data_IF_894076808712
#
_entry.id   IF_894076808712
#
_cell.length_a   1.000
_cell.length_b   1.000
_cell.length_c   1.000
_cell.angle_alpha   90.00
_cell.angle_beta   90.00
_cell.angle_gamma   90.00
#
_symmetry.space_group_name_H-M   'P 1'
#
loop_
_entity.id
_entity.type
_entity.pdbx_description
1 polymer ?
#
# COMPACT_ATOMS: atom_id res chain seq x y z
N UNK A 1 26.46 20.75 -31.41
CA UNK A 1 25.34 19.96 -31.02
C UNK A 1 25.53 18.92 -29.89
N UNK A 2 24.33 19.06 -29.23
CA UNK A 2 24.10 18.20 -28.17
C UNK A 2 22.67 18.09 -27.28
N UNK A 3 21.91 17.29 -28.51
CA UNK A 3 20.22 17.22 -28.20
C UNK A 3 20.02 16.67 -27.17
N UNK A 4 18.46 17.12 -26.24
CA UNK A 4 17.54 16.03 -26.18
C UNK A 4 17.55 16.38 -24.50
N UNK A 5 16.94 16.94 -23.72
CA UNK A 5 15.08 16.93 -23.77
C UNK A 5 14.33 16.35 -22.95
N UNK A 6 14.59 16.13 -22.09
CA UNK A 6 14.20 15.45 -20.70
C UNK A 6 12.34 16.19 -20.27
N UNK A 7 11.14 15.90 -20.76
CA UNK A 7 9.77 16.26 -19.98
C UNK A 7 9.64 15.58 -18.71
N UNK A 8 10.18 16.04 -17.68
CA UNK A 8 9.39 14.90 -16.58
C UNK A 8 7.84 15.38 -16.62
N UNK A 9 7.12 14.72 -16.83
CA UNK A 9 5.85 14.53 -16.70
C UNK A 9 5.33 14.13 -15.30
N UNK A 10 5.68 14.51 -14.14
CA UNK A 10 4.60 14.35 -12.83
C UNK A 10 3.04 14.24 -13.22
N UNK A 11 2.73 12.60 -13.40
CA UNK A 11 1.26 12.47 -13.31
C UNK A 11 0.39 12.52 -11.90
N UNK A 12 -0.44 12.40 -12.44
CA UNK A 12 -1.38 13.14 -10.46
C UNK A 12 -1.83 11.74 -10.27
N UNK A 13 -1.52 11.74 -8.86
CA UNK A 13 -2.29 10.28 -8.30
C UNK A 13 -3.43 10.33 -8.21
N UNK A 14 -4.42 9.72 -8.56
CA UNK A 14 -5.69 9.65 -8.12
C UNK A 14 -6.68 8.25 -9.34
N UNK A 15 -6.99 7.50 -8.39
CA UNK A 15 -8.25 6.63 -8.15
C UNK A 15 -8.62 6.04 -6.99
N UNK A 16 -9.41 6.45 -6.44
CA UNK A 16 -10.14 5.41 -5.36
C UNK A 16 -10.93 4.21 -5.80
N UNK A 17 -10.22 3.44 -5.06
CA UNK A 17 -11.04 1.88 -5.30
C UNK A 17 -11.38 1.69 -3.78
N UNK A 18 -13.25 1.83 -3.71
CA UNK A 18 -13.17 1.02 -2.38
C UNK A 18 -13.13 -0.36 -2.03
N UNK A 19 -12.96 -0.15 -0.61
CA UNK A 19 -13.27 -1.34 -0.17
C UNK A 19 -12.50 -2.90 0.22
N UNK A 20 -11.38 -2.57 1.28
CA UNK A 20 -10.98 -3.59 1.65
C UNK A 20 -11.44 -3.20 3.69
N UNK A 21 -12.47 -3.17 4.30
CA UNK A 21 -12.05 -2.65 5.51
C UNK A 21 -11.07 -3.18 6.56
N UNK A 22 -10.43 -1.89 7.53
CA UNK A 22 -9.87 -1.93 8.53
C UNK A 22 -10.66 -2.40 9.64
N UNK A 23 -9.92 -2.91 10.91
CA UNK A 23 -10.40 -3.82 12.33
C UNK A 23 -9.04 -2.61 13.04
N UNK A 24 -9.37 -1.34 13.73
CA UNK A 24 -8.11 -0.98 14.29
C UNK A 24 -8.90 -1.55 15.71
N UNK A 25 -7.46 -1.60 16.63
CA UNK A 25 -7.44 -0.64 18.04
C UNK A 25 -6.47 -1.71 18.54
N UNK A 26 -5.63 -0.54 19.00
CA UNK A 26 -5.16 0.13 20.65
C UNK A 26 -5.43 1.24 21.12
N UNK A 27 -5.74 1.25 22.41
CA UNK A 27 -5.68 2.63 23.16
C UNK A 27 -4.76 2.78 24.20
N UNK A 28 -3.89 3.66 24.41
CA UNK A 28 -2.96 3.75 25.24
C UNK A 28 -3.01 4.90 25.55
N UNK A 29 -3.51 4.97 27.47
CA UNK A 29 -3.76 6.21 28.19
C UNK A 29 -2.97 7.17 28.55
N UNK A 30 -2.73 8.39 27.95
CA UNK A 30 -1.71 9.25 29.19
C UNK A 30 -2.42 10.16 29.92
N UNK A 31 -2.01 10.30 31.23
CA UNK A 31 -2.51 10.91 32.28
C UNK A 31 -1.19 12.27 32.14
N UNK A 32 -2.12 13.32 32.12
CA UNK A 32 -1.22 14.47 32.47
C UNK A 32 -2.36 15.16 33.57
N UNK A 33 -1.18 15.43 34.53
CA UNK A 33 -1.81 16.41 36.10
C UNK A 33 -1.74 18.10 35.34
N UNK A 34 -2.83 18.47 36.07
CA UNK A 34 -3.31 20.10 36.02
C UNK A 34 -2.51 20.81 36.43
N UNK A 35 -2.14 22.03 35.74
CA UNK A 35 -2.07 23.58 36.25
C UNK A 35 -2.70 24.87 36.28
N UNK A 36 -3.42 25.10 36.97
CA UNK A 36 -4.69 26.38 37.09
C UNK A 36 -4.01 27.66 36.90
N UNK A 37 -4.32 28.76 36.30
CA UNK A 37 -4.16 29.92 36.85
C UNK A 37 -5.63 30.95 36.56
N UNK A 38 -6.14 31.14 37.56
CA UNK A 38 -7.35 32.40 37.49
C UNK A 38 -7.69 33.57 36.90
N UNK A 39 -8.76 33.75 36.10
CA UNK A 39 -8.65 35.25 35.91
C UNK A 39 -9.54 35.72 34.26
N UNK A 40 -10.48 34.52 33.36
CA UNK A 40 -11.48 34.76 32.74
C UNK A 40 -12.69 34.67 32.85
N UNK A 41 -13.85 35.48 32.66
CA UNK A 41 -15.13 35.86 33.18
C UNK A 41 -15.68 34.07 32.11
N UNK A 42 -16.84 33.93 32.80
CA UNK A 42 -17.90 32.91 32.15
C UNK A 42 -18.31 33.36 31.24
N UNK A 43 -18.84 32.70 29.75
CA UNK A 43 -19.94 32.88 29.21
C UNK A 43 -20.65 31.78 27.99
N UNK A 44 -21.17 31.19 28.40
CA UNK A 44 -21.72 29.60 27.75
C UNK A 44 -22.28 29.55 26.65
N UNK A 45 -22.19 28.55 26.17
CA UNK A 45 -22.82 28.13 24.71
C UNK A 45 -22.42 28.46 23.45
N UNK A 46 -22.03 27.66 22.68
CA UNK A 46 -22.38 26.89 21.43
C UNK A 46 -21.88 25.81 21.10
N UNK A 47 -22.20 24.33 21.02
CA UNK A 47 -21.76 23.23 21.07
C UNK A 47 -21.91 23.37 19.26
N UNK A 48 -20.57 23.80 18.80
CA UNK A 48 -20.20 22.82 17.35
C UNK A 48 -19.85 21.90 17.58
N UNK A 49 -20.17 20.56 17.09
CA UNK A 49 -19.37 19.76 16.67
C UNK A 49 -19.05 19.69 15.55
N UNK A 50 -17.35 19.76 16.09
CA UNK A 50 -16.40 19.78 15.21
C UNK A 50 -16.43 18.42 14.58
N UNK A 51 -17.31 18.78 13.70
CA UNK A 51 -16.90 16.88 12.92
C UNK A 51 -15.28 17.12 12.36
N UNK A 52 -15.06 16.42 12.99
CA UNK A 52 -13.23 15.79 13.39
C UNK A 52 -13.02 15.21 11.67
N UNK A 53 -12.84 16.08 10.82
CA UNK A 53 -12.63 16.13 9.89
C UNK A 53 -11.27 15.13 9.73
N UNK A 54 -11.42 13.76 9.23
CA UNK A 54 -10.11 12.80 8.82
C UNK A 54 -9.03 13.32 8.37
N UNK A 55 -8.87 14.42 8.28
CA UNK A 55 -7.58 15.16 7.51
C UNK A 55 -6.23 14.47 7.73
N UNK A 56 -5.84 13.37 6.75
CA UNK A 56 -4.96 12.88 6.21
C UNK A 56 -3.97 13.66 6.91
N UNK A 57 -3.16 14.24 7.59
CA UNK A 57 -1.73 14.81 7.84
C UNK A 57 -0.48 14.62 7.12
N UNK A 58 -0.25 14.98 6.00
CA UNK A 58 1.22 14.84 5.78
C UNK A 58 2.36 15.28 5.94
N UNK A 59 3.15 14.55 7.04
CA UNK A 59 4.64 15.22 7.58
C UNK A 59 5.37 14.97 6.51
N UNK A 60 6.31 15.95 6.47
CA UNK A 60 7.47 15.67 5.89
C UNK A 60 8.65 15.39 6.72
N UNK A 61 8.90 14.50 6.70
CA UNK A 61 10.62 13.35 7.28
C UNK A 61 11.79 14.11 6.40
N UNK A 62 13.19 15.09 7.10
CA UNK A 62 13.79 14.50 6.39
C UNK A 62 15.27 14.57 7.02
N UNK A 63 16.16 13.98 6.59
CA UNK A 63 17.26 13.04 7.34
C UNK A 63 18.28 13.38 6.36
N UNK A 64 19.76 13.21 7.55
CA UNK A 64 20.55 13.86 6.49
C UNK A 64 21.15 13.07 5.66
N UNK A 65 22.07 13.61 4.73
CA UNK A 65 22.57 12.50 3.68
C UNK A 65 23.62 11.50 4.00
N UNK A 66 24.24 12.00 5.02
CA UNK A 66 25.05 11.01 5.69
C UNK A 66 24.65 9.83 7.01
N UNK A 67 23.02 9.97 6.93
CA UNK A 67 22.63 9.11 7.90
C UNK A 67 22.66 7.46 7.31
N UNK A 68 23.15 6.73 7.93
CA UNK A 68 23.84 5.36 7.46
C UNK A 68 22.40 4.50 7.52
N UNK A 69 21.44 4.36 8.20
CA UNK A 69 20.69 3.62 8.69
C UNK A 69 19.35 4.13 7.27
N UNK A 70 18.97 5.30 7.72
CA UNK A 70 18.36 5.79 6.17
C UNK A 70 18.90 5.05 4.43
N UNK A 71 19.98 5.20 4.73
CA UNK A 71 20.71 5.37 3.40
C UNK A 71 20.54 3.56 3.10
N UNK A 72 20.90 2.26 3.65
CA UNK A 72 21.29 1.51 3.47
C UNK A 72 19.72 0.86 3.58
N UNK A 73 18.35 0.96 4.42
CA UNK A 73 17.42 0.46 4.57
C UNK A 73 16.15 0.97 3.29
N UNK A 74 15.75 -0.28 3.55
CA UNK A 74 14.35 0.28 2.77
C UNK A 74 13.01 0.63 3.27
N UNK A 75 12.23 1.72 2.81
CA UNK A 75 10.87 1.84 3.47
C UNK A 75 9.60 1.52 2.85
N UNK A 76 8.83 0.97 3.59
CA UNK A 76 7.74 0.96 2.69
C UNK A 76 6.95 2.09 2.14
N UNK A 77 6.40 1.91 1.24
CA UNK A 77 6.06 2.97 0.13
C UNK A 77 4.39 3.14 0.47
N UNK A 78 4.09 2.18 1.67
CA UNK A 78 2.19 2.19 1.71
C UNK A 78 2.15 3.06 2.95
N UNK A 79 2.86 2.77 4.06
CA UNK A 79 2.94 3.41 5.11
C UNK A 79 4.12 4.22 5.44
N UNK A 80 4.98 4.77 4.93
CA UNK A 80 6.60 5.40 5.09
C UNK A 80 7.39 4.96 6.61
N UNK A 81 7.10 3.90 6.57
CA UNK A 81 8.30 3.25 7.48
C UNK A 81 8.56 2.20 7.52
N UNK A 82 10.31 1.52 7.78
CA UNK A 82 11.33 0.58 7.87
C UNK A 82 10.80 -0.41 8.81
N UNK A 83 9.76 -0.32 9.64
CA UNK A 83 9.52 -1.59 10.65
C UNK A 83 10.39 -1.88 11.86
N UNK A 84 10.31 -2.58 12.63
CA UNK A 84 10.77 -2.90 13.68
C UNK A 84 11.29 -4.36 13.46
N UNK A 85 11.90 -5.10 14.34
CA UNK A 85 12.55 -6.47 13.62
C UNK A 85 12.02 -7.69 12.68
N UNK A 86 10.95 -8.44 12.80
CA UNK A 86 10.38 -8.65 12.23
C UNK A 86 9.35 -8.17 11.21
N UNK A 87 9.11 -6.51 11.94
CA UNK A 87 7.86 -6.18 10.65
C UNK A 87 8.90 -5.34 9.87
N UNK A 88 10.01 -5.55 10.23
CA UNK A 88 11.48 -4.32 8.86
C UNK A 88 11.40 -5.57 7.68
N UNK A 89 10.58 -6.50 7.79
CA UNK A 89 11.13 -6.80 6.35
C UNK A 89 9.89 -6.98 5.33
N UNK A 90 10.30 -6.65 4.63
CA UNK A 90 10.00 -5.82 3.49
C UNK A 90 10.07 -6.83 1.90
N UNK A 91 8.47 -6.90 1.06
CA UNK A 91 8.27 -7.59 0.10
C UNK A 91 8.69 -6.60 -0.78
N UNK A 92 10.15 -6.56 -1.46
CA UNK A 92 10.22 -5.45 -2.62
C UNK A 92 9.29 -6.29 -4.39
N UNK A 93 8.65 -5.50 -4.87
CA UNK A 93 8.32 -5.46 -6.54
C UNK A 93 9.27 -5.53 -7.22
N UNK A 94 9.32 -6.82 -8.06
CA UNK A 94 10.24 -7.74 -8.85
C UNK A 94 10.43 -6.33 -10.53
N UNK A 95 9.51 -5.67 -10.35
CA UNK A 95 8.87 -4.31 -11.29
C UNK A 95 9.95 -3.25 -11.15
N UNK A 96 9.60 -2.82 -10.20
CA UNK A 96 9.39 -1.50 -9.71
C UNK A 96 10.80 -1.30 -8.38
N UNK A 97 11.15 -2.32 -7.59
CA UNK A 97 11.81 -2.64 -6.42
C UNK A 97 11.22 -1.30 -5.41
N UNK A 98 10.18 -0.89 -5.55
CA UNK A 98 9.08 -0.33 -4.49
C UNK A 98 9.12 -1.58 -3.32
N UNK A 99 9.31 -1.16 -2.29
CA UNK A 99 8.99 -1.69 -0.89
C UNK A 99 8.37 -1.69 -0.41
N UNK A 100 7.43 -2.97 0.40
CA UNK A 100 6.23 -3.23 0.56
C UNK A 100 6.07 -4.06 2.10
N UNK A 101 5.57 -3.48 3.12
CA UNK A 101 5.31 -4.93 4.40
C UNK A 101 4.32 -5.51 3.67
N UNK A 102 4.80 -6.85 4.09
CA UNK A 102 3.52 -7.94 3.54
C UNK A 102 1.75 -7.47 4.33
N UNK A 103 1.40 -6.80 5.47
CA UNK A 103 0.73 -6.67 5.88
C UNK A 103 -0.27 -5.71 5.33
N UNK A 104 1.00 -4.39 4.82
CA UNK A 104 0.71 -3.26 4.02
C UNK A 104 -0.56 -3.77 2.57
N UNK A 105 0.27 -4.63 2.22
CA UNK A 105 -0.50 -4.73 0.99
C UNK A 105 -1.62 -5.94 0.81
N UNK A 106 -1.73 -6.91 2.32
CA UNK A 106 -2.54 -7.90 2.70
C UNK A 106 -2.33 -9.29 2.15
N UNK A 107 -0.98 -9.30 1.74
CA UNK A 107 -0.37 -10.65 0.73
C UNK A 107 0.54 -11.51 2.21
N UNK A 108 0.35 -12.66 2.12
CA UNK A 108 0.75 -13.76 2.48
C UNK A 108 2.23 -14.15 1.84
N UNK A 109 3.32 -14.65 2.66
CA UNK A 109 4.78 -14.90 2.22
C UNK A 109 4.36 -16.21 1.77
N UNK A 110 4.16 -16.75 0.41
CA UNK A 110 4.15 -18.35 0.27
C UNK A 110 5.14 -18.62 -0.47
N UNK A 111 5.74 -19.95 -0.69
CA UNK A 111 6.44 -20.46 -1.74
C UNK A 111 6.56 -19.93 -3.18
N UNK A 112 5.32 -19.67 -3.38
CA UNK A 112 5.19 -19.17 -4.63
C UNK A 112 5.80 -17.76 -5.05
N UNK A 113 5.36 -17.27 -3.95
CA UNK A 113 5.42 -15.51 -4.02
C UNK A 113 7.01 -15.83 -4.35
N UNK A 114 7.38 -16.45 -3.27
CA UNK A 114 9.21 -16.30 -3.04
C UNK A 114 9.64 -16.27 -4.24
N UNK A 115 9.28 -17.87 -4.83
CA UNK A 115 9.52 -18.33 -6.15
C UNK A 115 9.91 -17.61 -7.47
N UNK A 116 8.03 -17.32 -7.83
CA UNK A 116 7.64 -16.58 -8.52
C UNK A 116 8.36 -14.99 -8.88
N UNK A 117 8.81 -14.57 -7.84
CA UNK A 117 8.77 -12.90 -7.67
C UNK A 117 6.80 -12.60 -7.57
N UNK A 118 7.07 -11.36 -6.39
CA UNK A 118 6.29 -10.80 -6.42
C UNK A 118 5.89 -9.22 -7.13
N UNK A 119 4.85 -8.93 -8.17
CA UNK A 119 4.84 -7.20 -8.20
C UNK A 119 3.59 -6.81 -8.13
N UNK A 120 3.84 -5.73 -7.72
CA UNK A 120 2.63 -4.36 -7.09
C UNK A 120 1.83 -4.52 -7.78
N UNK A 121 0.61 -3.79 -7.09
CA UNK A 121 -0.70 -3.63 -8.26
C UNK A 121 -0.29 -2.64 -9.53
N UNK A 122 0.62 -1.87 -9.51
CA UNK A 122 0.63 -1.04 -10.52
C UNK A 122 1.68 -1.50 -11.80
N UNK A 123 2.36 -2.27 -11.35
CA UNK A 123 3.10 -3.40 -12.15
C UNK A 123 2.62 -4.74 -12.42
N UNK A 124 1.42 -5.03 -11.86
CA UNK A 124 0.32 -6.53 -12.52
C UNK A 124 0.51 -6.44 -13.73
N UNK A 125 1.39 -7.71 -14.40
CA UNK A 125 0.52 -7.89 -15.42
C UNK A 125 -0.04 -9.46 -15.69
N UNK A 126 -0.51 -9.76 -16.55
CA UNK A 126 -0.94 -11.27 -16.72
C UNK A 126 0.24 -12.21 -17.29
N UNK A 127 0.49 -13.29 -16.47
CA UNK A 127 1.89 -14.08 -16.62
C UNK A 127 2.11 -14.85 -17.90
N UNK A 128 0.49 -15.04 -18.71
CA UNK A 128 0.37 -15.28 -19.69
C UNK A 128 1.21 -14.87 -21.20
N UNK A 129 0.62 -13.51 -21.25
CA UNK A 129 0.64 -12.80 -22.18
C UNK A 129 1.38 -11.54 -22.21
N UNK A 130 2.18 -11.42 -20.57
CA UNK A 130 2.84 -10.42 -20.43
C UNK A 130 2.33 -8.44 -20.53
N UNK A 131 0.77 -8.58 -20.47
CA UNK A 131 0.17 -7.70 -20.74
C UNK A 131 -0.53 -6.93 -19.54
N UNK A 132 -0.70 -5.53 -19.13
CA UNK A 132 -1.43 -5.20 -17.92
C UNK A 132 -2.95 -4.77 -18.87
N UNK A 133 -3.21 -5.54 -20.04
CA UNK A 133 -4.79 -4.88 -20.31
C UNK A 133 -6.17 -5.45 -19.81
N UNK A 134 -7.32 -4.80 -20.30
CA UNK A 134 -8.39 -5.54 -19.54
C UNK A 134 -8.06 -5.52 -18.37
N UNK A 135 -8.20 -5.01 -16.99
CA UNK A 135 -7.94 -5.03 -15.46
C UNK A 135 -9.17 -5.57 -15.44
N UNK A 136 -10.43 -5.50 -16.13
CA UNK A 136 -11.92 -5.96 -15.68
C UNK A 136 -11.91 -7.50 -15.66
N UNK A 137 -10.66 -8.06 -16.71
CA UNK A 137 -10.81 -9.70 -16.61
C UNK A 137 -9.68 -10.40 -16.30
N UNK A 138 -8.80 -9.39 -15.54
CA UNK A 138 -7.45 -9.80 -15.18
C UNK A 138 -8.00 -10.33 -13.25
N UNK A 139 -7.42 -12.02 -13.71
CA UNK A 139 -7.92 -12.89 -12.19
C UNK A 139 -6.40 -12.43 -11.52
N UNK A 140 -6.51 -12.08 -10.14
CA UNK A 140 -5.50 -12.39 -9.27
C UNK A 140 -5.52 -13.63 -8.37
N UNK A 141 -4.30 -14.41 -7.94
CA UNK A 141 -4.09 -15.21 -7.26
C UNK A 141 -4.79 -14.68 -5.94
N UNK A 142 -5.16 -15.64 -4.97
CA UNK A 142 -5.49 -15.29 -3.82
C UNK A 142 -4.58 -15.23 -2.43
N UNK A 143 -3.60 -16.21 -3.10
CA UNK A 143 -2.21 -16.87 -2.15
C UNK A 143 -1.52 -16.17 -2.69
N UNK A 144 -1.15 -15.51 -3.47
CA UNK A 144 -0.07 -15.10 -4.36
C UNK A 144 0.27 -14.02 -5.45
N UNK A 145 -0.44 -13.44 -5.70
CA UNK A 145 -1.29 -12.31 -6.45
C UNK A 145 -0.49 -12.50 -8.08
N UNK A 146 -0.33 -13.76 -7.82
CA UNK A 146 -0.15 -13.90 -9.90
C UNK A 146 -1.09 -13.64 -10.46
N UNK A 147 -0.96 -12.83 -11.41
CA UNK A 147 -2.32 -12.98 -12.29
C UNK A 147 -2.52 -13.36 -13.79
N UNK A 148 -3.59 -13.58 -13.99
CA UNK A 148 -3.75 -14.05 -15.70
C UNK A 148 -5.36 -13.64 -15.84
N UNK A 149 -5.62 -13.18 -17.09
CA UNK A 149 -6.99 -13.11 -17.96
C UNK A 149 -7.21 -14.14 -17.99
N UNK A 150 -8.81 -13.55 -18.01
CA UNK A 150 -10.07 -15.04 -17.68
C UNK A 150 -9.33 -16.40 -19.47
N UNK A 151 -9.34 -15.04 -20.54
CA UNK A 151 -8.93 -16.17 -21.47
C UNK A 151 -7.43 -16.19 -21.94
N UNK A 152 -6.30 -15.84 -21.31
CA UNK A 152 -5.42 -16.59 -21.15
C UNK A 152 -4.96 -17.42 -20.36
N UNK A 153 -6.00 -17.86 -19.30
CA UNK A 153 -6.13 -19.29 -18.96
C UNK A 153 -6.23 -20.48 -19.51
N UNK A 154 -6.27 -21.65 -19.07
CA UNK A 154 -5.97 -22.95 -19.59
C UNK A 154 -6.50 -23.69 -18.70
N UNK A 155 -8.41 -24.08 -19.15
CA UNK A 155 -8.61 -23.90 -20.30
C UNK A 155 -9.06 -22.57 -19.94
N UNK A 156 -9.55 -21.66 -21.06
CA UNK A 156 -10.02 -20.36 -20.74
C UNK A 156 -11.75 -20.48 -20.08
N UNK A 157 -11.48 -18.90 -19.18
CA UNK A 157 -13.03 -19.08 -18.54
C UNK A 157 -13.59 -17.72 -19.14
N UNK A 158 -14.60 -17.96 -19.03
CA UNK A 158 -15.88 -17.23 -19.85
C UNK A 158 -16.14 -15.80 -19.13
N UNK A 159 -16.18 -15.84 -17.55
CA UNK A 159 -16.53 -14.86 -16.72
C UNK A 159 -15.81 -14.89 -15.57
N UNK A 160 -15.69 -13.73 -14.77
CA UNK A 160 -14.83 -13.61 -13.56
C UNK A 160 -15.50 -14.66 -12.31
N UNK A 161 -14.94 -15.52 -11.86
CA UNK A 161 -15.28 -16.15 -10.63
C UNK A 161 -16.25 -15.32 -9.46
N UNK A 162 -17.38 -15.59 -9.20
CA UNK A 162 -17.66 -14.84 -8.27
C UNK A 162 -16.97 -15.19 -7.16
N UNK A 163 -16.11 -16.23 -6.48
CA UNK A 163 -15.54 -16.46 -5.40
C UNK A 163 -14.38 -16.39 -5.72
N UNK A 164 -13.61 -16.74 -4.70
CA UNK A 164 -12.03 -17.23 -4.52
C UNK A 164 -11.31 -17.88 -5.74
N UNK A 165 -10.28 -17.51 -6.11
CA UNK A 165 -9.65 -18.11 -7.05
C UNK A 165 -8.07 -18.25 -7.12
N UNK A 166 -7.62 -19.65 -7.49
CA UNK A 166 -6.31 -19.86 -6.92
C UNK A 166 -5.28 -20.28 -8.54
N UNK A 167 -4.07 -19.90 -8.64
CA UNK A 167 -3.54 -19.91 -10.02
C UNK A 167 -2.94 -21.63 -9.75
N UNK A 168 -2.88 -22.49 -10.73
CA UNK A 168 -1.86 -23.61 -10.95
C UNK A 168 -0.75 -23.84 -10.19
N UNK A 169 -0.69 -22.85 -9.46
CA UNK A 169 0.80 -22.82 -8.30
C UNK A 169 -0.04 -23.01 -7.14
N UNK A 170 -0.98 -22.58 -6.64
CA UNK A 170 -1.28 -22.85 -5.43
C UNK A 170 -2.42 -23.87 -5.18
N UNK A 171 -2.86 -24.23 -5.98
CA UNK A 171 -3.45 -25.54 -5.83
C UNK A 171 -3.16 -26.64 -6.06
#
# INVERSE_FOLDING_TARGET
GRGSGFPGKRRPRGAGLSGRGGRGRSKLKNGVGTVVIPGVTTMDISSNKDEEENSMHNTVVLFSNSDKFTLHQDMCVVCGSFGQGAEGRLLACSQCGQCYHPYCVSIKITKVVLSKGWRCLECTVCEACGKATDPGRLLLCDDCDISYHTYCLDPPLQTVPKGGWKCKWCV
#
